data_IF_749137679310
#
_entry.id   IF_749137679310
#
_cell.length_a   1.000
_cell.length_b   1.000
_cell.length_c   1.000
_cell.angle_alpha   90.00
_cell.angle_beta   90.00
_cell.angle_gamma   90.00
#
_symmetry.space_group_name_H-M   'P 1'
#
loop_
_entity.id
_entity.type
_entity.pdbx_description
1 polymer ?
#
# COMPACT_ATOMS: atom_id res chain seq x y z
N UNK A 1 -6.97 22.13 -1.61
CA UNK A 1 -5.81 21.61 -1.77
C UNK A 1 -5.99 19.86 -0.94
N UNK A 2 -5.23 18.84 -1.29
CA UNK A 2 -5.99 17.61 -1.48
C UNK A 2 -5.06 16.89 -0.19
N UNK A 3 -5.77 16.28 0.65
CA UNK A 3 -4.94 15.29 1.83
C UNK A 3 -4.92 14.41 1.35
N UNK A 4 -3.85 13.07 1.23
CA UNK A 4 -3.76 11.94 0.89
C UNK A 4 -4.06 11.34 2.47
N UNK A 5 -4.61 10.02 2.94
CA UNK A 5 -4.22 9.82 3.81
C UNK A 5 -3.00 8.71 3.87
N UNK A 6 -2.04 8.76 3.08
CA UNK A 6 -0.30 8.97 3.30
C UNK A 6 0.36 9.28 2.71
N UNK A 7 1.54 9.64 2.94
CA UNK A 7 2.68 10.43 2.24
C UNK A 7 3.58 10.11 2.12
N UNK A 8 4.44 9.88 0.82
CA UNK A 8 5.86 9.08 1.00
C UNK A 8 6.71 9.08 2.18
N UNK A 9 7.45 7.60 2.24
CA UNK A 9 8.57 7.36 3.09
C UNK A 9 7.94 7.49 4.47
N UNK A 10 5.81 7.22 4.55
CA UNK A 10 5.18 7.08 5.71
C UNK A 10 5.30 5.43 6.14
N UNK A 11 5.49 4.49 6.93
CA UNK A 11 5.77 3.39 7.75
C UNK A 11 4.18 3.37 8.38
N UNK A 12 3.10 2.49 7.66
CA UNK A 12 2.45 1.92 8.26
C UNK A 12 1.73 0.57 8.03
N UNK A 13 0.90 -0.10 8.77
CA UNK A 13 1.00 -1.25 9.54
C UNK A 13 -0.85 -1.36 7.83
N UNK A 14 -0.69 -2.30 6.83
CA UNK A 14 -1.71 -2.28 6.13
C UNK A 14 -2.16 -3.77 6.03
N UNK A 15 -3.59 -4.09 5.40
CA UNK A 15 -3.91 -5.41 5.39
C UNK A 15 -4.29 -5.53 3.29
N UNK A 16 -3.49 -6.51 3.32
CA UNK A 16 -3.86 -7.30 1.90
C UNK A 16 -4.54 -7.62 1.61
N UNK A 17 -5.42 -6.69 0.73
CA UNK A 17 -6.86 -7.49 0.61
C UNK A 17 -7.11 -7.67 -1.19
N UNK A 18 -6.13 -7.88 -1.89
CA UNK A 18 -6.50 -7.96 -3.21
C UNK A 18 -4.75 -8.30 -3.82
N UNK A 19 -5.23 -8.70 -5.01
CA UNK A 19 -3.60 -9.33 -5.84
C UNK A 19 -3.75 -8.71 -7.06
N UNK A 20 -2.85 -7.64 -7.85
CA UNK A 20 -2.89 -7.59 -9.35
C UNK A 20 -2.41 -8.75 -9.83
N UNK A 21 -2.74 -8.09 -10.99
CA UNK A 21 -2.24 -9.51 -12.53
C UNK A 21 -1.00 -9.57 -12.31
N UNK A 22 -0.12 -8.40 -12.06
CA UNK A 22 1.72 -8.37 -12.03
C UNK A 22 1.80 -8.56 -10.53
N UNK A 23 1.30 -9.34 -9.49
CA UNK A 23 1.45 -9.87 -8.83
C UNK A 23 1.87 -8.93 -7.47
N UNK A 24 1.17 -7.60 -7.58
CA UNK A 24 1.13 -6.93 -6.50
C UNK A 24 0.27 -6.82 -5.53
N UNK A 25 -0.04 -6.51 -4.34
CA UNK A 25 -0.66 -6.39 -3.04
C UNK A 25 -1.27 -5.34 -3.04
N UNK A 26 -2.58 -5.18 -2.99
CA UNK A 26 -3.39 -4.39 -2.87
C UNK A 26 -4.13 -4.18 -1.44
N UNK A 27 -3.67 -2.80 -0.77
CA UNK A 27 -4.09 -2.36 0.41
C UNK A 27 -5.29 -0.71 0.01
N UNK A 28 -5.79 -0.54 1.42
CA UNK A 28 -6.55 0.07 0.68
C UNK A 28 -6.89 1.36 2.26
N UNK A 29 -6.27 2.56 2.20
CA UNK A 29 -6.04 3.13 3.41
C UNK A 29 -7.07 4.14 3.33
N UNK A 30 -8.34 4.47 4.01
CA UNK A 30 -9.29 5.85 3.70
C UNK A 30 -9.54 5.55 2.35
N UNK A 31 -10.05 4.13 1.32
CA UNK A 31 -10.29 4.45 0.50
C UNK A 31 -9.33 4.44 -0.94
N UNK A 32 -8.04 5.04 -0.34
CA UNK A 32 -6.68 5.32 -1.11
C UNK A 32 -6.11 3.98 -1.49
N UNK A 33 -6.08 3.34 -2.67
CA UNK A 33 -5.52 2.15 -2.66
C UNK A 33 -3.81 2.08 -3.06
N UNK A 34 -2.82 1.02 -2.36
CA UNK A 34 -1.72 0.92 -2.65
C UNK A 34 -1.23 0.05 -2.87
N UNK A 35 -0.33 -0.04 -3.85
CA UNK A 35 -0.05 -1.42 -4.87
C UNK A 35 1.36 -1.53 -3.89
N UNK A 36 1.31 -3.00 -3.33
CA UNK A 36 2.73 -3.34 -2.59
C UNK A 36 3.26 -4.85 -3.12
N UNK A 37 4.62 -4.38 -3.45
CA UNK A 37 5.38 -5.83 -4.06
C UNK A 37 5.35 -6.44 -2.89
N UNK A 38 5.64 -7.88 -3.45
CA UNK A 38 6.56 -9.17 -2.45
C UNK A 38 4.92 -9.19 -1.43
N UNK A 39 3.54 -8.47 -1.65
CA UNK A 39 2.93 -9.12 -0.11
C UNK A 39 1.27 -9.71 -1.01
N UNK A 40 0.99 -10.71 -0.08
CA UNK A 40 -0.13 -11.58 -0.62
C UNK A 40 -1.21 -10.97 -0.07
N UNK A 41 -2.67 -11.36 -0.52
CA UNK A 41 -4.37 -11.33 0.20
C UNK A 41 -3.91 -11.87 1.38
N UNK A 42 -4.16 -11.15 2.55
CA UNK A 42 -4.71 -11.79 3.81
C UNK A 42 -3.82 -11.51 4.85
N UNK A 43 -2.23 -10.84 4.13
CA UNK A 43 -0.98 -10.59 5.50
C UNK A 43 -1.63 -9.34 6.34
N UNK A 44 -1.34 -9.10 7.07
CA UNK A 44 -1.09 -7.89 7.38
C UNK A 44 0.27 -7.63 7.75
N UNK A 45 0.86 -6.08 7.32
CA UNK A 45 2.31 -6.11 7.00
C UNK A 45 2.12 -4.25 7.19
N UNK A 46 3.94 -4.86 7.65
CA UNK A 46 4.24 -2.89 8.04
C UNK A 46 4.87 -3.00 6.67
N UNK A 47 4.48 -1.72 6.16
CA UNK A 47 5.21 -0.91 4.62
C UNK A 47 5.57 0.25 4.84
N UNK A 48 6.41 0.86 3.92
CA UNK A 48 6.96 2.00 4.11
C UNK A 48 6.10 2.15 2.39
N UNK A 49 5.72 3.52 2.57
CA UNK A 49 5.21 4.43 1.47
C UNK A 49 5.97 4.60 0.33
N UNK A 50 6.39 4.40 -0.64
CA UNK A 50 7.72 5.11 -2.15
C UNK A 50 6.89 6.03 -2.52
N UNK A 51 5.59 6.08 -3.18
CA UNK A 51 5.05 7.24 -3.58
C UNK A 51 3.57 7.10 -3.81
N UNK A 52 3.25 8.33 -3.68
CA UNK A 52 1.64 8.60 -4.09
C UNK A 52 1.41 9.86 -5.03
N UNK A 53 0.20 9.02 -6.02
CA UNK A 53 -0.24 9.55 -6.71
C UNK A 53 -1.60 10.45 -6.50
N UNK A 54 -2.41 10.81 -7.45
CA UNK A 54 -3.80 11.50 -7.15
C UNK A 54 -5.06 10.38 -6.95
N UNK A 55 -4.55 8.85 -7.60
CA UNK A 55 -5.46 8.03 -7.25
C UNK A 55 -4.87 7.09 -6.74
N UNK A 56 -3.49 6.44 -6.70
CA UNK A 56 -3.13 5.45 -5.91
C UNK A 56 -1.63 5.46 -5.31
N UNK A 57 -0.66 4.56 -4.68
CA UNK A 57 0.54 4.77 -4.02
C UNK A 57 0.95 3.85 -4.42
N UNK A 58 2.34 3.79 -4.32
CA UNK A 58 3.15 2.20 -4.19
C UNK A 58 4.09 2.22 -2.65
N UNK A 59 3.78 0.89 -2.62
CA UNK A 59 4.78 0.81 -1.13
C UNK A 59 5.47 -0.66 -1.23
N UNK A 60 6.02 -0.76 -0.06
CA UNK A 60 6.97 -2.19 -0.37
C UNK A 60 6.55 -2.58 1.40
N UNK A 61 7.00 -3.73 1.76
CA UNK A 61 7.10 -4.50 2.44
C UNK A 61 8.12 -4.38 3.15
N UNK A 62 8.52 -4.28 4.97
CA UNK A 62 9.28 -3.84 5.38
C UNK A 62 9.63 -4.85 6.38
N UNK A 63 8.17 -5.54 6.90
CA UNK A 63 8.49 -6.64 8.15
C UNK A 63 7.66 -7.48 7.77
N UNK A 64 7.74 -8.56 8.25
CA UNK A 64 6.44 -9.58 8.37
C UNK A 64 5.77 -10.32 9.36
#
# INVERSE_FOLDING_TARGET
>A
MKNYPVKKNDVIEVEIIDLTHEGLGVAKVDHYPLFIENALPGEKLEIKVLKTGKSFGYGKVLDR
#
